data_IF_021728216817
#
_entry.id   IF_021728216817
#
_cell.length_a   1.000
_cell.length_b   1.000
_cell.length_c   1.000
_cell.angle_alpha   90.00
_cell.angle_beta   90.00
_cell.angle_gamma   90.00
#
_symmetry.space_group_name_H-M   'P 1'
#
loop_
_entity.id
_entity.type
_entity.pdbx_description
1 polymer ?
#
# COMPACT_ATOMS: atom_id res chain seq x y z
N UNK A 1 -0.14 18.55 10.33
CA UNK A 1 -1.36 17.60 10.57
C UNK A 1 -2.23 17.28 9.80
N UNK A 2 -2.27 18.55 8.46
CA UNK A 2 -3.36 18.35 7.39
C UNK A 2 -3.01 17.44 6.26
N UNK A 3 -1.87 17.46 5.77
CA UNK A 3 -0.71 16.25 5.24
C UNK A 3 -1.27 15.08 5.79
N UNK A 4 -0.95 14.62 7.36
CA UNK A 4 -1.22 12.80 7.37
C UNK A 4 -2.94 12.62 7.16
N UNK A 5 -3.78 13.63 7.41
CA UNK A 5 -5.06 13.27 6.95
C UNK A 5 -5.64 13.29 5.25
N UNK A 6 -4.50 14.11 4.51
CA UNK A 6 -4.62 13.56 3.17
C UNK A 6 -3.85 12.48 2.67
N UNK A 7 -2.61 11.56 3.29
CA UNK A 7 -2.55 10.40 3.23
C UNK A 7 -3.50 9.46 3.60
N UNK A 8 -3.81 9.54 4.93
CA UNK A 8 -4.71 8.90 5.63
C UNK A 8 -6.47 8.40 4.86
N UNK A 9 -6.45 9.38 4.18
CA UNK A 9 -7.32 9.69 3.02
C UNK A 9 -7.56 8.90 1.38
N UNK A 10 -6.21 8.45 1.23
CA UNK A 10 -5.71 7.98 -0.21
C UNK A 10 -5.50 8.94 -0.78
N UNK A 11 -4.62 10.22 -0.18
CA UNK A 11 -3.97 11.26 -1.33
C UNK A 11 -2.60 11.07 -0.95
N UNK A 12 -1.63 10.07 -1.74
CA UNK A 12 -0.58 9.45 -1.46
C UNK A 12 0.65 10.18 -2.32
N UNK A 13 0.58 10.49 -3.20
CA UNK A 13 1.20 11.02 -3.94
C UNK A 13 1.52 12.58 -3.82
N UNK A 14 2.73 13.28 -3.99
CA UNK A 14 2.79 14.39 -3.57
C UNK A 14 1.99 15.46 -4.81
N UNK A 15 1.80 15.13 -5.85
CA UNK A 15 1.11 16.15 -5.98
C UNK A 15 -0.50 15.78 -5.80
N UNK A 16 -0.79 14.69 -5.00
CA UNK A 16 -2.17 14.98 -4.84
C UNK A 16 -2.36 15.49 -3.67
N UNK A 17 -1.25 15.58 -2.75
CA UNK A 17 -1.45 16.49 -1.40
C UNK A 17 -1.41 18.01 -1.84
N UNK A 18 -0.28 18.33 -2.81
CA UNK A 18 -0.11 19.30 -3.32
C UNK A 18 -1.56 19.74 -3.65
N UNK A 19 -2.29 19.58 -4.02
CA UNK A 19 -3.58 20.02 -4.86
C UNK A 19 -4.65 19.84 -3.99
N UNK A 20 -4.73 19.06 -2.89
CA UNK A 20 -5.44 19.22 -1.64
C UNK A 20 -5.19 20.48 -0.42
N UNK A 21 -4.02 20.79 0.07
CA UNK A 21 -3.21 21.35 0.50
C UNK A 21 -3.17 23.14 -0.48
N UNK A 22 -3.15 23.02 -1.58
CA UNK A 22 -2.66 24.28 -2.23
C UNK A 22 -1.19 24.65 -1.86
N UNK A 23 -0.75 24.46 -1.38
CA UNK A 23 0.65 24.62 -1.36
C UNK A 23 1.63 23.64 -1.68
N UNK A 24 3.06 23.86 -1.48
CA UNK A 24 4.29 22.83 -1.59
C UNK A 24 4.29 22.44 0.07
N UNK A 25 4.13 20.96 -0.34
CA UNK A 25 4.36 20.20 0.94
C UNK A 25 5.86 19.57 1.29
N UNK A 26 7.10 19.79 0.34
CA UNK A 26 8.51 18.71 0.35
C UNK A 26 8.67 18.80 1.70
N UNK A 27 9.15 20.19 2.48
CA UNK A 27 9.75 20.26 3.63
C UNK A 27 8.83 19.65 4.63
N UNK A 28 7.58 19.49 4.66
CA UNK A 28 6.84 18.76 5.63
C UNK A 28 6.93 17.12 5.62
N UNK A 29 6.72 16.95 4.56
CA UNK A 29 7.61 14.98 4.16
C UNK A 29 8.22 14.57 4.54
N UNK A 30 9.30 15.64 4.05
CA UNK A 30 10.84 15.07 4.66
C UNK A 30 11.30 15.24 6.05
N UNK A 31 10.27 16.20 6.94
CA UNK A 31 10.57 16.28 8.31
C UNK A 31 9.77 15.06 8.79
N UNK A 32 8.29 14.53 8.37
CA UNK A 32 7.48 13.77 8.46
C UNK A 32 7.88 11.88 7.99
N UNK A 33 8.73 11.91 7.61
CA UNK A 33 9.57 11.03 6.73
C UNK A 33 11.42 10.67 8.07
N UNK A 34 11.82 11.53 7.72
CA UNK A 34 13.17 11.76 8.22
C UNK A 34 13.62 11.87 9.68
N UNK A 35 12.43 12.98 10.38
CA UNK A 35 12.90 13.14 11.72
C UNK A 35 12.23 12.28 12.11
N UNK A 36 10.92 12.06 12.34
CA UNK A 36 9.97 12.02 12.53
C UNK A 36 9.06 10.11 12.41
N UNK A 37 9.69 9.67 11.62
CA UNK A 37 9.24 8.33 11.07
C UNK A 37 7.69 7.85 10.92
N UNK A 38 7.27 8.90 11.22
CA UNK A 38 5.92 9.08 11.15
C UNK A 38 5.04 8.48 9.60
N UNK A 39 5.65 8.35 8.36
CA UNK A 39 5.52 8.42 7.13
C UNK A 39 6.62 7.44 6.87
N UNK A 40 6.50 6.42 5.18
CA UNK A 40 7.18 5.91 4.59
C UNK A 40 7.31 6.33 3.55
N UNK A 41 8.37 6.67 2.39
CA UNK A 41 8.31 6.86 0.86
C UNK A 41 8.32 5.55 0.18
N UNK A 42 7.23 5.44 -0.40
CA UNK A 42 7.17 3.78 -1.43
C UNK A 42 7.50 4.27 -2.73
N UNK A 43 8.37 2.95 -3.30
CA UNK A 43 8.38 3.40 -4.77
C UNK A 43 7.99 2.00 -5.08
N UNK A 44 8.05 1.88 -6.71
CA UNK A 44 7.64 1.06 -7.30
C UNK A 44 8.62 -0.45 -6.86
N UNK A 45 8.83 -1.90 -6.79
CA UNK A 45 9.98 -2.75 -6.69
C UNK A 45 10.63 -2.12 -8.32
N UNK A 46 11.69 -2.78 -8.48
CA UNK A 46 12.86 -2.32 -10.06
C UNK A 46 12.65 -0.96 -10.66
N UNK A 47 12.04 0.26 -9.96
CA UNK A 47 12.44 1.58 -9.37
C UNK A 47 14.01 1.71 -9.27
N UNK A 48 14.69 3.19 -10.18
CA UNK A 48 15.58 3.75 -9.42
C UNK A 48 15.45 4.77 -8.86
N UNK A 49 16.53 4.40 -7.54
CA UNK A 49 16.55 5.78 -6.58
C UNK A 49 16.26 6.85 -7.06
N UNK A 50 16.54 7.64 -8.18
CA UNK A 50 15.91 8.36 -8.92
C UNK A 50 14.43 8.75 -9.48
N UNK A 51 13.68 7.97 -9.20
CA UNK A 51 12.33 7.43 -9.36
C UNK A 51 11.02 8.70 -9.04
N UNK A 52 10.37 9.46 -9.72
CA UNK A 52 9.58 10.27 -9.28
C UNK A 52 8.18 9.52 -8.81
N UNK A 53 8.35 8.62 -9.24
CA UNK A 53 7.04 8.20 -9.13
C UNK A 53 6.94 7.06 -7.10
N UNK A 54 6.61 8.11 -6.49
CA UNK A 54 6.23 7.99 -5.17
C UNK A 54 5.00 8.10 -4.64
N UNK A 55 4.76 7.01 -3.96
CA UNK A 55 3.67 8.03 -3.03
C UNK A 55 4.28 7.67 -0.93
N UNK A 56 3.33 8.19 -0.56
CA UNK A 56 3.74 8.46 0.81
C UNK A 56 2.62 7.21 1.47
N UNK A 57 2.92 6.81 2.72
CA UNK A 57 2.27 5.94 3.58
C UNK A 57 2.25 6.27 4.65
N UNK A 58 1.30 6.35 5.97
CA UNK A 58 1.70 6.34 7.25
C UNK A 58 1.67 4.91 8.10
N UNK A 59 2.99 4.93 8.70
CA UNK A 59 3.74 3.47 9.21
C UNK A 59 2.72 3.06 9.92
N UNK A 60 2.30 3.57 10.70
CA UNK A 60 1.57 3.20 12.25
C UNK A 60 0.20 2.77 11.61
N UNK A 61 -0.37 1.89 12.25
CA UNK A 61 -1.57 1.62 12.01
C UNK A 61 -2.74 2.07 13.36
N UNK A 62 -2.16 2.28 13.94
CA UNK A 62 -3.40 3.57 15.23
C UNK A 62 -3.33 4.92 14.39
N UNK A 63 -2.27 5.27 14.16
CA UNK A 63 -2.47 7.03 13.62
C UNK A 63 -2.99 6.58 12.31
N UNK A 64 -3.03 5.63 11.51
CA UNK A 64 -3.53 5.52 10.28
C UNK A 64 -5.01 5.75 10.44
N UNK A 65 -5.41 4.74 11.71
CA UNK A 65 -6.85 4.89 12.04
C UNK A 65 -7.75 6.19 12.45
N UNK A 66 -6.48 6.44 13.04
CA UNK A 66 -7.48 7.98 13.43
C UNK A 66 -7.05 8.69 12.67
N UNK A 67 -6.60 9.12 12.15
CA UNK A 67 -6.52 10.25 11.05
C UNK A 67 -7.78 9.74 9.66
N UNK A 68 -7.73 8.78 9.57
CA UNK A 68 -8.81 8.39 8.69
C UNK A 68 -10.39 8.37 9.09
N UNK A 69 -10.37 8.02 10.63
CA UNK A 69 -11.96 7.61 11.25
C UNK A 69 -12.45 8.84 12.56
N UNK A 70 -11.17 8.81 13.15
CA UNK A 70 -11.36 9.89 14.39
C UNK A 70 -11.89 11.52 13.77
N UNK A 71 -10.53 11.63 13.15
CA UNK A 71 -9.63 13.04 13.21
C UNK A 71 -10.87 13.90 12.17
N UNK A 72 -10.86 12.88 10.69
CA UNK A 72 -12.08 13.31 10.19
C UNK A 72 -13.60 13.44 10.04
N UNK A 73 -13.97 12.77 11.53
CA UNK A 73 -15.49 12.65 11.67
C UNK A 73 -15.31 13.57 12.93
N UNK A 74 -14.30 14.20 13.78
CA UNK A 74 -14.00 14.86 15.36
C UNK A 74 -15.19 15.35 15.53
N UNK A 75 -16.53 16.40 14.63
CA UNK A 75 -17.26 16.74 15.14
C UNK A 75 -18.38 15.55 15.35
N UNK A 76 -18.76 14.80 15.18
CA UNK A 76 -19.63 13.53 15.51
C UNK A 76 -18.79 13.02 16.68
N UNK A 77 -17.37 12.52 16.98
CA UNK A 77 -16.77 12.35 18.09
C UNK A 77 -16.95 13.30 19.33
N UNK A 78 -17.41 14.90 18.91
CA UNK A 78 -17.45 15.39 20.16
C UNK A 78 -18.77 16.05 20.57
N UNK A 79 -19.77 15.80 19.76
CA UNK A 79 -21.25 15.29 20.22
C UNK A 79 -21.42 14.05 20.61
N UNK A 80 -20.87 12.92 20.99
CA UNK A 80 -21.02 11.64 21.12
C UNK A 80 -21.84 10.88 20.20
N UNK A 81 -21.71 11.25 19.04
CA UNK A 81 -22.73 10.59 17.76
C UNK A 81 -21.56 9.22 17.46
N UNK A 82 -21.56 8.27 18.41
CA UNK A 82 -21.11 7.11 18.37
C UNK A 82 -21.41 5.92 16.96
N UNK A 83 -23.04 6.14 16.75
CA UNK A 83 -23.42 5.67 16.28
C UNK A 83 -23.36 5.56 14.58
N UNK A 84 -22.81 7.00 14.23
CA UNK A 84 -22.37 7.70 12.63
C UNK A 84 -20.97 7.15 12.69
N UNK A 85 -19.97 7.08 13.74
CA UNK A 85 -19.08 6.92 13.30
C UNK A 85 -18.88 5.03 13.32
N UNK A 86 -19.40 4.15 13.84
CA UNK A 86 -18.98 2.81 13.96
C UNK A 86 -19.57 2.97 12.28
N UNK A 87 -21.15 3.09 12.01
CA UNK A 87 -21.47 3.14 10.52
C UNK A 87 -20.41 3.44 9.21
N UNK A 88 -19.98 4.33 9.67
CA UNK A 88 -19.13 5.08 8.78
C UNK A 88 -17.32 4.00 8.76
N UNK A 89 -16.95 3.54 9.96
CA UNK A 89 -15.98 2.53 10.00
C UNK A 89 -16.10 1.46 9.29
N UNK A 90 -17.50 0.57 9.81
CA UNK A 90 -18.07 -0.74 9.33
C UNK A 90 -18.12 0.02 7.61
N UNK A 91 -18.47 0.69 6.89
CA UNK A 91 -18.19 0.65 5.23
C UNK A 91 -17.28 1.06 5.00
N UNK A 92 -16.19 1.62 5.59
CA UNK A 92 -15.19 1.81 5.03
C UNK A 92 -14.16 0.66 5.47
N UNK A 93 -14.32 -0.32 6.29
CA UNK A 93 -13.44 -0.67 7.18
C UNK A 93 -12.53 -1.62 6.06
N UNK A 94 -13.15 -2.16 5.17
CA UNK A 94 -12.93 -3.71 4.31
C UNK A 94 -11.67 -2.73 3.10
N UNK A 95 -12.25 -1.46 2.62
CA UNK A 95 -11.14 -0.64 2.08
C UNK A 95 -9.79 -0.42 2.38
N UNK A 96 -10.09 0.45 3.85
CA UNK A 96 -8.79 0.65 4.61
C UNK A 96 -7.62 -0.84 5.01
N UNK A 97 -8.37 -1.43 5.76
CA UNK A 97 -7.27 -3.11 6.27
C UNK A 97 -6.81 -3.53 4.85
N UNK A 98 -7.74 -3.20 3.67
CA UNK A 98 -6.78 -3.29 2.04
C UNK A 98 -5.10 -3.79 2.05
N UNK A 99 -4.77 -2.48 2.65
CA UNK A 99 -3.56 -2.03 2.60
C UNK A 99 -2.61 -2.57 3.74
N UNK A 100 -3.17 -2.88 5.22
CA UNK A 100 -2.85 -3.25 5.86
C UNK A 100 -2.81 -4.78 5.96
N UNK A 101 -3.36 -5.53 4.95
CA UNK A 101 -3.42 -6.73 4.70
C UNK A 101 -2.14 -7.19 3.66
N UNK A 102 -2.51 -6.04 2.52
CA UNK A 102 -0.85 -6.16 1.96
C UNK A 102 0.63 -6.46 2.44
N UNK A 103 0.35 -5.25 3.68
CA UNK A 103 1.91 -4.76 4.06
C UNK A 103 2.10 -6.27 4.93
N UNK A 104 0.85 -6.68 5.75
CA UNK A 104 1.23 -8.42 6.85
C UNK A 104 1.84 -9.49 5.61
N UNK A 105 1.26 -9.31 4.41
CA UNK A 105 1.88 -10.55 3.39
C UNK A 105 2.90 -10.40 3.01
N UNK A 106 3.46 -8.92 2.98
CA UNK A 106 5.00 -8.43 2.65
C UNK A 106 5.78 -8.85 3.59
N UNK A 107 5.64 -8.61 4.87
CA UNK A 107 6.06 -8.99 6.58
C UNK A 107 6.75 -10.20 6.90
N UNK A 108 5.31 -11.16 5.77
CA UNK A 108 5.39 -12.57 5.92
C UNK A 108 6.66 -13.14 5.31
N UNK A 109 6.44 -12.89 3.76
CA UNK A 109 7.08 -13.36 2.85
C UNK A 109 8.67 -12.90 3.23
N UNK A 110 9.12 -11.67 3.62
CA UNK A 110 10.34 -10.83 4.20
C UNK A 110 10.70 -12.09 5.29
N UNK A 111 9.91 -12.76 6.43
CA UNK A 111 10.32 -13.22 6.91
C UNK A 111 11.15 -14.88 6.42
N UNK A 112 9.93 -14.99 5.40
CA UNK A 112 10.71 -16.60 5.17
C UNK A 112 12.35 -16.47 5.05
N UNK A 113 12.78 -15.20 4.50
CA UNK A 113 14.43 -15.06 4.25
C UNK A 113 14.60 -15.21 2.52
N UNK A 114 13.86 -16.22 1.72
CA UNK A 114 13.97 -16.44 0.24
C UNK A 114 14.06 -15.55 -0.63
N UNK A 115 13.42 -14.31 0.06
CA UNK A 115 13.27 -13.29 -1.47
C UNK A 115 14.46 -12.01 -1.27
N UNK A 116 15.14 -11.49 -1.84
CA UNK A 116 15.93 -10.24 -1.82
C UNK A 116 15.63 -9.08 -2.10
N UNK A 117 14.45 -8.88 -2.48
CA UNK A 117 13.26 -7.31 -3.33
C UNK A 117 11.94 -8.31 -2.81
N UNK A 118 11.06 -7.48 -1.96
CA UNK A 118 9.45 -7.33 -1.90
C UNK A 118 9.57 -6.24 -2.05
N UNK A 119 7.93 -5.83 -2.10
CA UNK A 119 7.24 -5.09 -2.52
C UNK A 119 6.17 -4.17 -3.63
N UNK A 120 5.50 -3.35 -3.44
CA UNK A 120 4.25 -3.05 -4.38
C UNK A 120 4.73 -2.92 -6.14
N UNK A 121 4.29 -3.02 -6.97
CA UNK A 121 4.82 -3.00 -8.65
C UNK A 121 3.47 -1.88 -9.19
N UNK A 122 3.90 -0.72 -9.73
CA UNK A 122 3.59 0.61 -10.18
C UNK A 122 3.46 0.72 -12.11
N UNK A 123 2.93 0.07 -12.76
CA UNK A 123 3.56 0.19 -14.35
C UNK A 123 3.05 2.04 -14.60
N UNK A 124 3.53 1.99 -15.67
CA UNK A 124 3.97 3.60 -16.27
C UNK A 124 2.12 4.06 -15.93
N UNK A 125 2.48 5.34 -15.43
CA UNK A 125 1.14 6.13 -15.75
C UNK A 125 -0.32 5.37 -14.34
N UNK A 126 0.18 4.93 -13.58
CA UNK A 126 0.04 3.88 -12.66
C UNK A 126 -1.07 3.49 -13.05
N UNK A 127 -1.21 2.70 -13.95
CA UNK A 127 -2.49 1.98 -14.46
C UNK A 127 -2.39 0.12 -14.51
N UNK A 128 -1.09 -0.05 -14.06
CA UNK A 128 -1.01 -1.73 -13.71
C UNK A 128 -0.47 -1.48 -12.55
N UNK A 129 -1.25 -1.67 -11.30
CA UNK A 129 -0.45 -1.88 -10.32
C UNK A 129 -1.08 -3.31 -9.57
N UNK A 130 0.29 -3.86 -9.01
CA UNK A 130 0.35 -5.14 -8.44
C UNK A 130 0.65 -5.03 -7.25
N UNK A 131 -0.07 -5.85 -6.16
CA UNK A 131 -0.15 -5.50 -4.96
C UNK A 131 1.20 -6.31 -4.06
N UNK A 132 2.45 -6.93 -4.72
CA UNK A 132 3.16 -7.73 -4.47
C UNK A 132 3.94 -8.22 -4.97
N UNK A 133 5.02 -7.79 -5.33
CA UNK A 133 6.41 -8.73 -6.31
C UNK A 133 7.20 -9.12 -5.17
N UNK A 134 7.54 -10.20 -5.18
CA UNK A 134 9.10 -10.34 -4.84
C UNK A 134 9.70 -11.19 -5.03
N UNK A 135 11.29 -11.15 -5.19
CA UNK A 135 12.13 -11.63 -6.10
C UNK A 135 13.25 -12.26 -5.12
N UNK A 136 13.94 -13.31 -5.61
CA UNK A 136 14.72 -13.78 -5.30
C UNK A 136 15.91 -13.77 -6.79
N UNK A 137 16.83 -12.88 -6.41
CA UNK A 137 17.69 -12.33 -7.26
C UNK A 137 19.05 -13.56 -7.97
N UNK A 138 18.82 -14.22 -6.80
CA UNK A 138 19.80 -15.66 -6.57
C UNK A 138 19.37 -16.85 -7.69
N UNK A 139 18.37 -17.37 -7.34
CA UNK A 139 17.70 -18.24 -7.92
C UNK A 139 16.91 -18.01 -9.08
N UNK A 140 16.56 -16.78 -9.41
CA UNK A 140 15.92 -16.13 -10.66
C UNK A 140 14.41 -16.51 -10.20
N UNK A 141 13.56 -16.28 -9.45
CA UNK A 141 12.53 -16.98 -8.98
C UNK A 141 11.92 -15.47 -8.77
N UNK A 142 10.43 -15.41 -9.01
CA UNK A 142 9.67 -14.39 -8.83
C UNK A 142 7.85 -14.64 -8.19
N UNK A 143 7.74 -14.01 -7.18
CA UNK A 143 6.35 -14.08 -6.85
C UNK A 143 5.51 -13.25 -7.22
N UNK A 144 4.26 -13.14 -7.71
CA UNK A 144 3.76 -12.03 -8.69
C UNK A 144 2.46 -12.08 -7.77
N UNK A 145 1.94 -11.00 -7.03
CA UNK A 145 1.07 -11.93 -5.73
C UNK A 145 -0.14 -10.49 -6.12
N UNK A 146 -1.74 -10.92 -6.07
CA UNK A 146 -2.53 -9.70 -5.46
C UNK A 146 -3.46 -10.33 -4.51
N UNK A 147 -3.70 -9.43 -3.48
CA UNK A 147 -3.90 -9.54 -2.15
C UNK A 147 -5.23 -9.09 -2.34
N UNK A 148 -6.70 -10.18 -1.53
CA UNK A 148 -7.67 -9.10 -1.88
C UNK A 148 -8.42 -9.99 -0.26
N UNK A 149 -9.47 -9.31 0.32
CA UNK A 149 -9.61 -9.40 1.82
C UNK A 149 -10.50 -10.71 1.43
N UNK A 150 -11.40 -10.77 0.51
CA UNK A 150 -12.02 -11.93 -0.12
C UNK A 150 -11.49 -13.04 -1.43
N UNK A 151 -11.30 -13.83 -0.78
CA UNK A 151 -11.10 -14.81 -2.37
C UNK A 151 -11.68 -14.67 -3.38
N UNK A 152 -12.77 -14.51 -3.20
CA UNK A 152 -14.06 -14.42 -4.35
C UNK A 152 -13.46 -13.43 -4.94
N UNK A 153 -12.92 -12.22 -4.59
CA UNK A 153 -12.30 -10.86 -5.50
C UNK A 153 -11.37 -11.42 -6.41
N UNK A 154 -10.51 -12.76 -5.69
CA UNK A 154 -9.17 -12.66 -6.77
C UNK A 154 -9.26 -12.84 -7.97
N UNK A 155 -8.78 -11.99 -9.15
CA UNK A 155 -8.56 -12.71 -10.37
C UNK A 155 -7.26 -12.50 -11.19
N UNK A 156 -6.95 -13.70 -11.10
CA UNK A 156 -5.36 -14.30 -11.72
C UNK A 156 -5.06 -13.74 -12.89
N UNK A 157 -6.17 -13.94 -13.80
CA UNK A 157 -6.07 -13.67 -15.16
C UNK A 157 -5.64 -12.00 -15.32
N UNK A 158 -6.35 -11.39 -14.62
CA UNK A 158 -6.41 -9.74 -14.57
C UNK A 158 -4.83 -9.46 -13.90
N UNK A 159 -4.71 -10.42 -12.98
CA UNK A 159 -3.18 -10.07 -12.43
C UNK A 159 -2.07 -10.31 -13.60
N UNK A 160 -2.18 -11.11 -14.16
CA UNK A 160 -1.15 -11.60 -15.28
C UNK A 160 -1.72 -10.75 -16.70
N UNK A 161 -2.61 -10.08 -16.86
CA UNK A 161 -2.66 -8.69 -17.41
C UNK A 161 -1.69 -7.66 -17.47
N UNK A 162 -1.70 -7.10 -16.24
CA UNK A 162 -1.23 -6.50 -15.39
C UNK A 162 0.66 -6.35 -15.94
N UNK A 163 0.28 -7.58 -15.50
CA UNK A 163 1.60 -8.03 -15.22
C UNK A 163 3.02 -7.99 -15.91
N UNK A 164 2.04 -8.20 -17.58
CA UNK A 164 2.77 -8.35 -18.70
C UNK A 164 4.31 -7.21 -18.81
N UNK A 165 4.18 -5.84 -18.53
CA UNK A 165 5.50 -5.50 -18.51
C UNK A 165 6.85 -5.53 -17.55
N UNK A 166 6.23 -5.97 -16.34
CA UNK A 166 6.73 -6.95 -15.26
C UNK A 166 7.85 -8.10 -15.82
N UNK A 167 7.09 -8.85 -16.74
CA UNK A 167 8.02 -10.07 -17.39
C UNK A 167 8.69 -9.59 -17.80
N UNK A 168 8.48 -8.38 -18.83
CA UNK A 168 9.17 -8.33 -19.61
C UNK A 168 10.76 -7.43 -18.84
N UNK A 169 10.54 -6.95 -17.93
CA UNK A 169 11.95 -6.63 -16.68
C UNK A 169 12.26 -7.80 -16.17
N UNK A 170 11.66 -9.09 -16.18
CA UNK A 170 11.70 -10.07 -15.28
C UNK A 170 12.56 -11.11 -16.45
N UNK A 171 12.37 -11.19 -17.55
CA UNK A 171 13.14 -11.95 -18.75
C UNK A 171 14.24 -13.35 -17.23
N UNK A 172 14.09 -14.40 -17.71
CA UNK A 172 14.37 -15.41 -17.25
C UNK A 172 14.05 -15.79 -15.74
N UNK A 173 13.30 -14.88 -15.33
CA UNK A 173 12.81 -15.56 -14.20
C UNK A 173 11.76 -16.31 -14.09
N UNK A 174 11.58 -16.87 -13.55
CA UNK A 174 10.58 -18.34 -13.55
C UNK A 174 9.52 -17.35 -12.31
N UNK A 175 8.59 -17.30 -13.13
CA UNK A 175 7.29 -16.50 -12.08
C UNK A 175 5.71 -17.13 -11.73
N UNK A 176 6.07 -17.08 -10.62
CA UNK A 176 5.01 -18.15 -9.68
C UNK A 176 3.56 -16.77 -9.76
N UNK A 177 2.75 -17.08 -10.02
CA UNK A 177 1.33 -16.30 -9.52
C UNK A 177 0.19 -16.63 -8.37
N UNK A 178 -0.07 -15.91 -7.55
CA UNK A 178 -0.70 -16.33 -6.80
C UNK A 178 -1.77 -14.73 -6.00
N UNK A 179 -2.84 -15.68 -5.37
CA UNK A 179 -3.40 -14.55 -4.97
C UNK A 179 -3.83 -15.29 -3.34
N UNK A 180 -3.63 -13.73 -2.47
CA UNK A 180 -3.49 -13.82 -0.86
C UNK A 180 -4.67 -12.98 -0.74
N UNK A 181 -5.24 -13.60 0.41
CA UNK A 181 -6.38 -13.13 1.49
C UNK A 181 -6.17 -13.76 2.75
N UNK A 182 -7.47 -13.54 3.34
CA UNK A 182 -7.52 -13.61 4.93
C UNK A 182 -7.20 -14.86 5.35
N UNK A 183 -7.98 -15.82 4.22
CA UNK A 183 -7.77 -17.47 4.66
C UNK A 183 -6.43 -17.82 4.68
N UNK A 184 -5.68 -17.35 4.17
CA UNK A 184 -4.13 -17.38 3.50
C UNK A 184 -3.35 -17.18 5.18
N UNK A 185 -3.99 -15.92 6.12
CA UNK A 185 -3.16 -15.68 6.97
C UNK A 185 -2.47 -16.80 7.91
N UNK A 186 -3.22 -18.53 8.01
CA UNK A 186 -3.67 -19.26 8.90
C UNK A 186 -2.69 -20.19 9.29
N UNK A 187 -1.51 -20.42 8.40
CA UNK A 187 -0.25 -21.38 8.08
C UNK A 187 0.61 -21.15 8.83
N UNK A 188 -0.01 -21.88 10.40
CA UNK A 188 1.55 -22.56 10.87
C UNK A 188 1.95 -23.80 10.69
#
# INVERSE_FOLDING_TARGET
MIDLACIASGKTSRSDIESVLEMSVEPYLQRLEGEFDIIQRIQPVLSTPKSRQVKYRIQDAFLSFWFRFIYRYRSAVEIGNLEFLQQVIQRDFATYSGEWLERLFQEQLAATGQYSVIGNYWGPRNKNEIDIVALNELDKTALVAEVKRNPKNIRLSKLKEKAVKLEQKLKGYDIEYRGLSLDDLSVE
#
